data_IF_911000253054
#
_entry.id   IF_911000253054
#
_cell.length_a   1.000
_cell.length_b   1.000
_cell.length_c   1.000
_cell.angle_alpha   90.00
_cell.angle_beta   90.00
_cell.angle_gamma   90.00
#
_symmetry.space_group_name_H-M   'P 1'
#
loop_
_entity.id
_entity.type
_entity.pdbx_description
1 polymer ?
#
# COMPACT_ATOMS: atom_id res chain seq x y z
N UNK A 1 4.70 9.31 13.85
CA UNK A 1 2.98 9.23 13.69
C UNK A 1 3.21 9.23 11.95
N UNK A 2 2.17 8.13 11.59
CA UNK A 2 2.26 8.61 10.13
C UNK A 2 1.55 9.13 9.59
N UNK A 3 0.99 9.93 8.86
CA UNK A 3 0.03 10.69 7.87
C UNK A 3 -0.66 10.29 6.68
N UNK A 4 -2.14 10.16 7.21
CA UNK A 4 -2.42 9.45 5.80
C UNK A 4 -2.81 10.43 4.67
N UNK A 5 -2.39 9.79 3.33
CA UNK A 5 -2.22 11.01 2.16
C UNK A 5 -3.14 10.67 1.27
N UNK A 6 -4.00 9.48 1.19
CA UNK A 6 -4.83 9.01 0.01
C UNK A 6 -5.89 8.03 0.59
N UNK A 7 -6.96 8.32 0.14
CA UNK A 7 -8.87 8.11 0.00
C UNK A 7 -9.16 8.44 1.25
N UNK A 8 -10.99 8.31 0.79
CA UNK A 8 -11.58 8.74 1.66
C UNK A 8 -12.56 7.48 2.03
N UNK A 9 -12.56 6.56 3.03
CA UNK A 9 -13.17 5.33 2.81
C UNK A 9 -12.93 4.00 2.87
N UNK A 10 -13.14 3.03 4.11
CA UNK A 10 -12.62 2.01 3.66
C UNK A 10 -14.02 0.87 4.08
N UNK A 11 -14.64 0.67 3.17
CA UNK A 11 -15.75 -0.12 3.06
C UNK A 11 -15.19 -1.61 2.70
N UNK A 12 -15.86 -2.48 3.50
CA UNK A 12 -15.48 -4.41 3.49
C UNK A 12 -15.30 -4.44 1.57
N UNK A 13 -15.68 -4.00 0.99
CA UNK A 13 -15.43 -4.39 -0.30
C UNK A 13 -14.85 -3.54 -1.86
N UNK A 14 -13.93 -2.68 -1.05
CA UNK A 14 -12.96 -1.69 -1.81
C UNK A 14 -11.44 -2.60 -1.58
N UNK A 15 -10.55 -2.84 -2.42
CA UNK A 15 -9.31 -2.95 -2.87
C UNK A 15 -9.12 -1.36 -2.63
N UNK A 16 -9.25 -0.67 -1.80
CA UNK A 16 -8.79 0.60 -1.96
C UNK A 16 -6.83 0.92 -1.50
N UNK A 17 -6.72 1.47 -2.95
CA UNK A 17 -4.99 1.22 -2.82
C UNK A 17 -5.10 2.60 -1.89
N UNK A 18 -4.46 2.15 -0.09
CA UNK A 18 -4.00 3.39 0.17
C UNK A 18 -2.60 3.81 -0.11
N UNK A 19 -2.68 5.11 -0.64
CA UNK A 19 -1.43 5.79 -0.83
C UNK A 19 -0.62 6.10 0.70
N UNK A 20 -0.07 5.48 1.44
CA UNK A 20 0.71 5.81 2.60
C UNK A 20 2.01 6.37 2.42
N UNK A 21 2.32 7.59 2.42
CA UNK A 21 3.58 8.49 2.60
C UNK A 21 4.17 8.25 3.51
N UNK A 22 5.20 7.51 3.90
CA UNK A 22 5.67 7.53 5.35
C UNK A 22 6.56 8.77 5.11
N UNK A 23 6.96 9.59 6.94
CA UNK A 23 7.01 10.44 7.34
C UNK A 23 8.63 10.57 7.15
N UNK A 24 9.10 9.04 7.43
CA UNK A 24 10.50 8.72 7.31
C UNK A 24 11.38 8.79 6.21
N UNK A 25 10.47 8.58 4.70
CA UNK A 25 11.11 8.71 3.57
C UNK A 25 12.01 7.46 3.28
N UNK A 26 11.28 6.16 4.38
CA UNK A 26 12.47 5.02 3.67
C UNK A 26 11.41 4.14 2.62
N UNK A 27 12.30 3.86 2.13
CA UNK A 27 11.81 2.95 0.60
C UNK A 27 11.51 1.60 1.09
N UNK A 28 9.96 0.96 0.71
CA UNK A 28 9.36 0.19 1.01
C UNK A 28 9.51 -0.67 2.92
N UNK A 29 9.08 0.71 3.46
CA UNK A 29 8.99 -0.09 4.60
C UNK A 29 7.74 -0.26 5.23
N UNK A 30 6.69 -0.80 4.01
CA UNK A 30 5.53 -1.28 4.57
C UNK A 30 5.89 -2.78 4.90
N UNK A 31 6.67 -2.98 4.51
CA UNK A 31 7.33 -4.74 3.97
C UNK A 31 7.39 -5.63 5.65
N UNK A 32 8.16 -4.10 6.26
CA UNK A 32 8.38 -4.77 7.66
C UNK A 32 6.85 -4.92 9.00
N UNK A 33 5.72 -4.69 7.71
CA UNK A 33 4.31 -4.04 8.82
C UNK A 33 3.31 -5.41 8.03
N UNK A 34 4.19 -6.14 7.62
CA UNK A 34 3.19 -7.63 7.42
C UNK A 34 2.96 -8.85 8.49
N UNK A 35 1.63 -8.75 8.33
CA UNK A 35 1.09 -9.14 9.24
C UNK A 35 0.35 -8.10 10.50
N UNK A 36 0.80 -7.24 10.47
CA UNK A 36 0.12 -6.15 11.49
C UNK A 36 -1.06 -5.41 11.17
N UNK A 37 -1.51 -4.32 11.79
CA UNK A 37 -2.92 -3.52 11.93
C UNK A 37 -2.65 -2.75 11.73
N UNK A 38 -3.07 -1.82 11.33
CA UNK A 38 -3.12 -0.71 10.78
C UNK A 38 -4.30 0.31 11.55
N UNK A 39 -4.33 1.16 12.23
CA UNK A 39 -5.07 2.00 12.99
C UNK A 39 -5.57 3.41 11.85
N UNK A 40 -6.11 3.47 11.49
CA UNK A 40 -6.50 4.83 11.12
C UNK A 40 -7.99 5.34 10.78
N UNK A 41 -7.75 6.73 11.85
CA UNK A 41 -9.76 7.27 12.24
C UNK A 41 -10.52 5.77 12.68
N UNK A 42 -11.68 5.49 12.15
CA UNK A 42 -12.10 4.44 13.10
C UNK A 42 -11.97 3.06 12.31
N UNK A 43 -10.92 2.99 11.34
CA UNK A 43 -10.84 1.91 10.68
C UNK A 43 -9.46 0.72 11.29
N UNK A 44 -9.80 -0.80 11.09
CA UNK A 44 -8.56 -1.08 11.49
C UNK A 44 -8.85 -2.58 10.52
N UNK A 45 -7.06 -2.07 9.89
CA UNK A 45 -7.06 -2.84 8.59
C UNK A 45 -5.82 -3.74 8.85
N UNK A 46 -5.88 -5.50 8.27
CA UNK A 46 -4.96 -5.80 8.69
C UNK A 46 -3.75 -6.22 7.39
N UNK A 47 -2.42 -5.71 7.45
CA UNK A 47 -1.58 -5.97 6.39
C UNK A 47 -0.95 -7.61 5.83
N UNK A 48 -1.26 -8.20 5.04
CA UNK A 48 -1.95 -9.72 4.79
C UNK A 48 -0.56 -10.34 3.99
N UNK A 49 -0.66 -9.28 3.00
CA UNK A 49 -0.14 -10.36 1.70
C UNK A 49 0.88 -8.92 1.09
N UNK A 50 2.13 -9.35 0.37
CA UNK A 50 2.63 -8.94 -0.55
C UNK A 50 2.05 -8.72 -1.65
N UNK A 51 2.18 -7.78 -2.63
CA UNK A 51 1.16 -7.56 -4.18
C UNK A 51 2.14 -8.28 -4.97
N UNK A 52 2.43 -9.19 -6.01
CA UNK A 52 3.03 -9.58 -6.87
C UNK A 52 2.64 -8.43 -8.13
N UNK A 53 3.25 -8.39 -9.08
CA UNK A 53 3.18 -7.18 -10.08
C UNK A 53 3.80 -7.56 -11.81
N UNK A 54 2.45 -7.79 -12.19
CA UNK A 54 2.22 -7.70 -13.93
C UNK A 54 3.19 -7.37 -14.62
N UNK A 55 2.52 -7.49 -16.10
CA UNK A 55 3.75 -6.64 -17.33
C UNK A 55 2.89 -5.24 -17.29
N UNK A 56 1.99 -5.11 -16.17
CA UNK A 56 1.16 -3.51 -16.65
C UNK A 56 2.18 -2.64 -15.80
N UNK A 57 3.15 -2.74 -14.87
CA UNK A 57 4.09 -1.83 -14.29
C UNK A 57 4.84 -1.64 -15.57
N UNK A 58 5.26 -2.16 -16.62
CA UNK A 58 5.85 -1.41 -17.52
C UNK A 58 5.39 -0.25 -18.75
N UNK A 59 3.99 -0.19 -18.00
CA UNK A 59 3.79 1.15 -19.15
C UNK A 59 4.07 2.41 -18.01
N UNK A 60 4.18 3.29 -18.70
CA UNK A 60 4.43 4.62 -17.88
C UNK A 60 3.18 5.30 -18.25
N UNK A 61 2.74 6.02 -17.17
CA UNK A 61 1.44 6.37 -16.80
C UNK A 61 1.05 7.60 -17.82
N UNK A 62 2.02 8.46 -17.83
CA UNK A 62 1.81 10.12 -18.22
C UNK A 62 1.72 9.64 -20.08
N UNK A 63 2.82 8.56 -20.46
CA UNK A 63 3.15 8.49 -21.87
C UNK A 63 2.85 7.50 -22.54
N UNK A 64 2.47 6.18 -22.35
CA UNK A 64 2.04 4.87 -22.17
C UNK A 64 2.93 4.59 -22.87
N UNK A 65 4.58 4.59 -22.64
CA UNK A 65 5.16 3.66 -23.11
C UNK A 65 5.70 2.82 -22.68
N UNK A 66 6.08 1.52 -23.28
CA UNK A 66 6.41 -0.01 -22.12
C UNK A 66 7.83 0.37 -22.30
N UNK A 67 8.04 0.47 -21.05
CA UNK A 67 9.80 -0.21 -20.76
C UNK A 67 9.67 -2.00 -19.74
N UNK A 68 10.02 -2.48 -20.09
CA UNK A 68 10.23 -4.31 -19.83
C UNK A 68 11.23 -3.82 -19.00
N UNK A 69 12.24 -3.36 -18.20
CA UNK A 69 13.34 -3.18 -17.31
C UNK A 69 12.72 -2.66 -16.33
N UNK A 70 11.63 -2.24 -15.57
CA UNK A 70 10.47 -1.71 -14.70
C UNK A 70 10.44 -3.14 -14.35
N UNK A 71 9.64 -4.27 -14.64
CA UNK A 71 9.28 -5.68 -14.18
C UNK A 71 10.48 -6.60 -14.20
N UNK A 72 11.70 -6.43 -14.52
CA UNK A 72 12.91 -6.96 -14.77
C UNK A 72 13.35 -6.91 -13.62
N UNK A 73 13.23 -5.29 -13.36
CA UNK A 73 14.23 -5.35 -11.84
C UNK A 73 13.28 -5.56 -10.46
N UNK A 74 12.05 -5.03 -10.48
CA UNK A 74 11.39 -5.66 -9.52
C UNK A 74 11.40 -7.26 -9.40
N UNK A 75 11.51 -8.07 -10.40
CA UNK A 75 11.61 -9.40 -10.52
C UNK A 75 12.92 -10.04 -9.75
N UNK A 76 14.09 -8.98 -9.81
CA UNK A 76 15.10 -9.40 -9.47
C UNK A 76 15.80 -9.10 -8.44
N UNK A 77 15.26 -7.61 -7.93
CA UNK A 77 15.87 -7.25 -6.72
C UNK A 77 14.75 -7.41 -5.66
N UNK A 78 13.16 -7.42 -5.72
CA UNK A 78 12.05 -7.88 -4.86
C UNK A 78 11.05 -8.94 -5.30
N UNK A 79 11.73 -10.15 -5.10
CA UNK A 79 10.58 -11.19 -6.21
C UNK A 79 10.25 -11.27 -6.50
N UNK A 80 9.79 -10.52 -7.25
CA UNK A 80 8.92 -9.56 -7.74
C UNK A 80 7.63 -8.92 -7.16
N UNK A 81 7.91 -8.62 -6.42
CA UNK A 81 6.67 -7.67 -5.34
C UNK A 81 6.68 -6.79 -4.72
N UNK A 82 5.88 -5.44 -5.31
CA UNK A 82 6.17 -4.33 -5.02
C UNK A 82 4.66 -3.62 -3.85
N UNK A 83 4.70 -3.44 -2.68
CA UNK A 83 3.58 -2.94 -2.09
C UNK A 83 2.96 -4.18 -1.48
N UNK A 84 2.17 -3.46 -0.14
CA UNK A 84 1.39 -4.51 0.91
C UNK A 84 -0.04 -4.97 0.07
N UNK A 85 -0.55 -5.97 0.57
CA UNK A 85 -2.14 -5.82 0.07
C UNK A 85 -2.71 -5.81 1.32
N UNK A 86 -3.89 -5.48 1.64
CA UNK A 86 -4.64 -5.10 2.70
C UNK A 86 -6.05 -5.66 2.98
N UNK A 87 -6.54 -5.80 4.33
CA UNK A 87 -8.29 -6.41 4.91
C UNK A 87 -8.52 -5.60 5.36
N UNK A 88 -10.03 -5.22 5.57
CA UNK A 88 -10.41 -4.20 6.57
C UNK A 88 -10.66 -5.26 7.48
N UNK A 89 -10.64 -5.01 8.66
CA UNK A 89 -11.07 -5.95 9.84
C UNK A 89 -11.65 -5.28 10.76
N UNK A 90 -12.29 -4.21 10.45
CA UNK A 90 -13.36 -3.31 10.78
C UNK A 90 -13.20 -2.06 9.79
N UNK A 91 -14.12 -2.00 8.87
CA UNK A 91 -15.08 -0.68 8.29
C UNK A 91 -15.13 0.62 9.20
N UNK A 92 -14.54 1.39 8.40
CA UNK A 92 -14.65 2.75 9.08
C UNK A 92 -14.40 3.93 8.50
N UNK A 93 -14.86 5.17 8.62
CA UNK A 93 -14.52 6.09 8.04
C UNK A 93 -12.63 6.96 8.73
N UNK A 94 -12.29 7.30 7.32
CA UNK A 94 -11.02 7.42 7.29
C UNK A 94 -10.95 8.92 6.82
N UNK A 95 -9.88 9.52 6.88
CA UNK A 95 -9.97 11.08 6.38
C UNK A 95 -7.92 11.46 6.08
N UNK A 96 -8.19 12.39 4.62
CA UNK A 96 -6.55 12.37 4.85
C UNK A 96 -6.12 13.24 6.32
N UNK A 97 -5.32 13.03 6.19
CA UNK A 97 -4.23 13.63 7.98
C UNK A 97 -4.63 12.75 8.79
N UNK A 98 -5.61 11.42 8.70
CA UNK A 98 -5.82 10.85 9.95
C UNK A 98 -4.07 10.51 10.39
N UNK A 99 -4.08 10.57 11.75
CA UNK A 99 -2.72 9.41 12.34
C UNK A 99 -2.87 7.85 11.51
N UNK A 100 -2.02 7.42 11.65
CA UNK A 100 -1.86 5.78 11.51
C UNK A 100 -0.57 5.54 12.66
N UNK A 101 -1.34 4.17 12.95
CA UNK A 101 -0.94 3.45 14.21
C UNK A 101 -0.53 2.24 13.33
N UNK A 102 0.34 1.26 14.01
CA UNK A 102 0.70 0.40 14.16
C UNK A 102 0.21 -0.49 15.66
N UNK A 103 -0.31 -1.27 15.16
CA UNK A 103 -0.97 -2.17 16.71
C UNK A 103 -0.48 -3.95 16.40
N UNK A 104 0.48 -4.58 16.92
CA UNK A 104 0.04 -6.26 16.91
C UNK A 104 -1.09 -6.94 16.94
#
# INVERSE_FOLDING_TARGET
AYANRGASGIDGNLSTALGMALADGRPFAEEDWLGQVLIIGEARIRLNRPISRCQMINVDPDTAVRNTAVLQMVAQTRNNHVGIGCTPETPGLIRVGDTIKLAN
#
